data_IF_793822212829
#
_entry.id   IF_793822212829
#
_cell.length_a   1.000
_cell.length_b   1.000
_cell.length_c   1.000
_cell.angle_alpha   90.00
_cell.angle_beta   90.00
_cell.angle_gamma   90.00
#
_symmetry.space_group_name_H-M   'P 1'
#
loop_
_entity.id
_entity.type
_entity.pdbx_description
1 polymer ?
#
# COMPACT_ATOMS: atom_id res chain seq x y z
N UNK A 1 -0.49 -6.19 -5.75
CA UNK A 1 -0.69 -7.59 -5.30
C UNK A 1 -0.63 -8.27 -6.26
N UNK A 2 -1.04 -7.84 -7.70
CA UNK A 2 -0.19 -8.91 -8.88
C UNK A 2 1.09 -9.62 -9.10
N UNK A 3 1.89 -8.80 -8.69
CA UNK A 3 3.49 -9.21 -8.71
C UNK A 3 4.01 -10.13 -7.56
N UNK A 4 3.40 -10.08 -6.51
CA UNK A 4 4.17 -10.95 -5.19
C UNK A 4 4.00 -12.37 -5.85
N UNK A 5 2.91 -13.07 -6.56
CA UNK A 5 3.20 -14.70 -6.74
C UNK A 5 4.45 -14.42 -7.84
N UNK A 6 4.51 -13.84 -8.24
CA UNK A 6 6.07 -13.43 -9.27
C UNK A 6 7.18 -13.31 -8.60
N UNK A 7 7.26 -12.74 -7.58
CA UNK A 7 8.53 -12.14 -6.97
C UNK A 7 8.55 -13.89 -5.99
N UNK A 8 7.49 -14.36 -5.54
CA UNK A 8 8.11 -15.51 -5.18
C UNK A 8 8.66 -16.69 -5.67
N UNK A 9 7.80 -16.34 -7.29
CA UNK A 9 8.37 -17.85 -7.99
C UNK A 9 9.92 -17.36 -8.78
N UNK A 10 10.05 -15.97 -8.84
CA UNK A 10 11.46 -15.60 -8.76
C UNK A 10 12.76 -15.92 -7.69
N UNK A 11 11.91 -16.30 -6.44
CA UNK A 11 13.03 -16.76 -5.46
C UNK A 11 12.80 -18.13 -4.98
N UNK A 12 12.72 -19.14 -6.43
CA UNK A 12 13.22 -20.19 -6.94
C UNK A 12 11.93 -21.01 -6.42
N UNK A 13 10.87 -20.76 -5.88
CA UNK A 13 9.50 -21.85 -5.34
C UNK A 13 9.32 -22.04 -6.94
N UNK A 14 8.84 -23.25 -7.22
CA UNK A 14 8.56 -23.56 -8.37
C UNK A 14 6.72 -24.19 -7.94
N UNK A 15 6.80 -24.81 -7.34
CA UNK A 15 5.14 -25.66 -6.61
C UNK A 15 4.07 -24.36 -6.68
N UNK A 16 2.79 -24.53 -7.62
CA UNK A 16 2.18 -23.74 -7.77
C UNK A 16 1.71 -23.69 -6.32
N UNK A 17 0.98 -24.81 -5.68
CA UNK A 17 0.40 -24.21 -4.14
C UNK A 17 1.07 -23.43 -3.23
N UNK A 18 2.68 -24.03 -3.19
CA UNK A 18 3.48 -23.29 -2.40
C UNK A 18 3.33 -21.81 -2.55
N UNK A 19 3.66 -21.62 -2.98
CA UNK A 19 3.76 -20.02 -4.47
C UNK A 19 2.01 -19.53 -3.67
N UNK A 20 0.84 -19.94 -3.93
CA UNK A 20 -0.32 -19.61 -3.37
C UNK A 20 -0.77 -19.68 -2.27
N UNK A 21 0.11 -20.32 -1.22
CA UNK A 21 0.12 -20.98 0.18
C UNK A 21 0.70 -19.49 0.73
N UNK A 22 2.05 -19.41 0.10
CA UNK A 22 3.22 -18.35 0.60
C UNK A 22 2.68 -16.67 0.13
N UNK A 23 1.81 -16.60 -1.12
CA UNK A 23 1.25 -15.38 -1.52
C UNK A 23 0.27 -15.09 -0.14
N UNK A 24 -0.80 -15.99 1.00
CA UNK A 24 -1.41 -15.94 1.52
C UNK A 24 -1.01 -15.45 3.13
N UNK A 25 0.10 -15.47 3.23
CA UNK A 25 0.99 -14.87 4.91
C UNK A 25 0.68 -13.40 4.36
N UNK A 26 0.92 -12.48 3.54
CA UNK A 26 1.18 -11.35 3.82
C UNK A 26 -0.10 -10.65 3.75
N UNK A 27 -1.50 -11.49 3.10
CA UNK A 27 -2.39 -10.72 3.13
C UNK A 27 -3.26 -11.32 4.72
N UNK A 28 -2.97 -12.41 5.30
CA UNK A 28 -3.33 -12.52 6.84
C UNK A 28 -2.82 -12.20 7.86
N UNK A 29 -1.34 -11.18 7.73
CA UNK A 29 -1.13 -10.36 8.65
C UNK A 29 -1.38 -8.96 8.11
N UNK A 30 -1.63 -8.42 6.98
CA UNK A 30 -2.76 -7.59 6.46
C UNK A 30 -3.65 -7.07 6.84
N UNK A 31 -4.65 -8.23 7.26
CA UNK A 31 -6.43 -8.21 7.90
C UNK A 31 -5.95 -7.71 9.24
N UNK A 32 -4.79 -8.63 9.84
CA UNK A 32 -4.91 -8.35 11.47
C UNK A 32 -4.43 -7.08 11.32
N UNK A 33 -3.88 -6.20 10.62
CA UNK A 33 -2.82 -5.05 11.15
C UNK A 33 -3.70 -4.28 10.51
N UNK A 34 -4.26 -4.32 9.72
CA UNK A 34 -5.90 -3.54 9.23
C UNK A 34 -6.88 -3.38 10.19
N UNK A 35 -7.06 -3.93 11.01
CA UNK A 35 -8.16 -3.95 12.13
C UNK A 35 -7.56 -3.33 13.45
N UNK A 36 -6.55 -3.92 13.86
CA UNK A 36 -5.91 -3.41 14.85
C UNK A 36 -5.44 -1.78 14.90
N UNK A 37 -4.97 -1.54 13.59
CA UNK A 37 -4.58 0.34 13.41
C UNK A 37 -6.23 0.55 13.12
N UNK A 38 -7.37 0.05 12.34
CA UNK A 38 -8.63 0.87 12.60
C UNK A 38 -8.52 0.61 13.43
N UNK A 39 -8.81 -0.26 14.57
CA UNK A 39 -9.58 0.10 16.07
C UNK A 39 -8.69 1.56 17.04
N UNK A 40 -7.46 1.18 16.39
CA UNK A 40 -6.10 2.12 17.69
C UNK A 40 -6.86 3.64 16.73
N UNK A 41 -7.15 3.81 15.67
CA UNK A 41 -7.31 5.12 15.04
C UNK A 41 -8.92 5.50 15.16
N UNK A 42 -10.00 5.14 15.72
CA UNK A 42 -11.53 4.98 16.04
C UNK A 42 -10.92 5.44 17.41
N UNK A 43 -10.18 4.81 18.63
CA UNK A 43 -10.30 4.52 20.00
C UNK A 43 -9.22 6.37 20.36
N UNK A 44 -7.83 6.60 19.14
CA UNK A 44 -7.21 7.68 19.55
C UNK A 44 -7.52 8.81 19.05
N UNK A 45 -9.05 8.72 18.07
CA UNK A 45 -9.94 10.04 17.35
C UNK A 45 -8.44 10.50 16.06
N UNK A 46 -7.81 10.09 15.68
CA UNK A 46 -6.23 10.32 15.23
C UNK A 46 -6.25 9.35 14.01
N UNK A 47 -6.53 10.04 12.86
CA UNK A 47 -6.54 8.91 11.04
C UNK A 47 -5.43 9.54 10.37
N UNK A 48 -4.69 10.89 10.80
CA UNK A 48 -3.63 11.06 9.30
C UNK A 48 -2.30 10.40 9.81
N UNK A 49 -1.75 10.28 11.38
CA UNK A 49 -1.12 9.34 11.46
C UNK A 49 -1.10 7.48 11.79
N UNK A 50 -2.76 7.27 11.18
CA UNK A 50 -2.86 5.94 11.69
C UNK A 50 -2.80 5.68 9.93
N UNK A 51 -2.69 6.44 9.00
CA UNK A 51 -2.86 6.40 7.50
C UNK A 51 -1.33 6.35 7.14
N UNK A 52 -0.71 7.47 7.67
CA UNK A 52 0.71 7.98 7.51
C UNK A 52 1.90 6.61 7.43
N UNK A 53 1.64 6.40 9.39
CA UNK A 53 2.50 5.15 9.59
C UNK A 53 2.87 4.02 8.66
N UNK A 54 1.39 3.35 8.40
CA UNK A 54 1.35 1.86 7.33
C UNK A 54 1.92 2.21 6.23
N UNK A 55 1.40 3.54 5.52
CA UNK A 55 1.88 3.87 4.24
C UNK A 55 3.46 4.31 3.91
N UNK A 56 4.04 4.50 5.29
CA UNK A 56 5.86 4.61 5.45
C UNK A 56 5.97 3.06 5.82
N UNK A 57 5.96 2.28 6.51
CA UNK A 57 5.92 1.13 6.57
C UNK A 57 5.93 0.45 5.06
N UNK A 58 4.80 0.21 4.56
CA UNK A 58 4.33 0.04 3.40
C UNK A 58 5.63 0.06 2.05
N UNK A 59 6.14 1.75 2.38
CA UNK A 59 7.50 2.15 1.44
C UNK A 59 8.26 1.15 1.56
N UNK A 60 8.63 1.56 3.18
CA UNK A 60 10.10 0.65 3.07
C UNK A 60 10.26 -0.69 2.94
N UNK A 61 8.69 -1.46 3.68
CA UNK A 61 8.79 -2.84 3.10
C UNK A 61 9.20 -2.96 1.28
N UNK A 62 8.42 -2.18 0.28
CA UNK A 62 8.77 -2.10 -1.02
C UNK A 62 10.52 -2.24 -1.07
N UNK A 63 10.87 -0.63 -0.64
CA UNK A 63 12.39 -0.73 -0.40
C UNK A 63 13.14 -2.27 -0.18
N UNK A 64 12.92 -2.65 1.09
CA UNK A 64 13.79 -3.84 1.59
C UNK A 64 13.57 -4.76 0.69
N UNK A 65 12.09 -5.07 0.07
CA UNK A 65 12.38 -6.34 -0.79
C UNK A 65 12.88 -6.27 -2.34
N UNK A 66 13.48 -5.26 -2.08
CA UNK A 66 14.55 -4.99 -3.51
C UNK A 66 15.96 -5.43 -2.93
N UNK A 67 16.33 -5.08 -1.69
CA UNK A 67 17.52 -4.83 -1.24
C UNK A 67 17.45 -6.64 -0.69
N UNK A 68 16.70 -7.37 0.04
CA UNK A 68 16.84 -8.64 0.41
C UNK A 68 15.92 -9.31 -1.33
N UNK A 69 16.42 -9.31 -2.12
CA UNK A 69 15.71 -10.01 -3.11
C UNK A 69 16.56 -11.30 -3.28
N UNK A 70 17.78 -11.30 -2.36
CA UNK A 70 18.73 -12.75 -2.95
C UNK A 70 18.03 -13.86 -1.58
N UNK A 71 17.32 -13.13 -0.52
CA UNK A 71 16.77 -14.04 0.59
C UNK A 71 15.45 -14.11 0.48
N UNK A 72 15.29 -15.10 0.14
CA UNK A 72 13.14 -15.70 -0.15
C UNK A 72 12.49 -15.71 1.63
N UNK A 73 13.09 -15.77 2.52
CA UNK A 73 12.89 -15.16 3.88
C UNK A 73 12.62 -13.67 4.20
N UNK A 74 13.43 -13.28 4.01
CA UNK A 74 13.97 -11.53 4.21
C UNK A 74 13.10 -11.00 2.96
N UNK A 75 12.98 -11.71 1.72
CA UNK A 75 12.25 -10.91 1.16
C UNK A 75 10.75 -10.91 1.08
N UNK A 76 9.91 -12.04 1.82
CA UNK A 76 9.30 -12.45 2.27
C UNK A 76 8.43 -11.75 3.24
N UNK A 77 9.32 -11.48 3.82
CA UNK A 77 9.12 -10.64 5.32
C UNK A 77 8.86 -9.08 5.43
N UNK A 78 9.80 -8.41 4.22
CA UNK A 78 9.76 -7.49 3.31
C UNK A 78 8.47 -7.12 2.78
N UNK A 79 8.10 -7.77 1.43
CA UNK A 79 6.96 -8.16 1.17
C UNK A 79 5.33 -8.01 2.09
N UNK A 80 5.50 -8.84 3.12
CA UNK A 80 4.61 -8.48 3.97
C UNK A 80 4.43 -7.42 4.80
N UNK A 81 5.51 -6.73 5.32
CA UNK A 81 5.00 -5.70 5.84
C UNK A 81 4.45 -4.80 4.84
N UNK A 82 4.95 -4.73 3.46
CA UNK A 82 4.71 -3.62 2.53
C UNK A 82 2.90 -3.76 2.26
N UNK A 83 2.77 -5.36 2.20
CA UNK A 83 1.21 -5.50 1.29
C UNK A 83 0.69 -5.25 3.05
N UNK A 84 0.65 -5.11 4.11
CA UNK A 84 0.29 -4.93 5.34
C UNK A 84 0.37 -3.16 5.63
N UNK A 85 1.19 -2.58 4.82
CA UNK A 85 0.94 -1.35 5.24
C UNK A 85 0.30 -0.55 4.13
N UNK A 86 0.49 -1.30 2.92
CA UNK A 86 -0.62 -0.63 1.98
C UNK A 86 -2.12 -1.31 2.27
N UNK A 87 -2.01 -2.11 2.12
CA UNK A 87 -3.89 -2.30 2.63
C UNK A 87 -4.28 -2.04 3.81
N UNK A 88 -3.65 -2.29 4.79
CA UNK A 88 -4.07 -1.12 5.99
C UNK A 88 -4.49 0.68 5.61
N UNK A 89 -3.69 0.78 5.00
CA UNK A 89 -3.92 2.72 4.54
C UNK A 89 -5.17 2.92 4.12
N UNK A 90 -5.25 1.95 3.45
CA UNK A 90 -6.74 2.07 2.35
C UNK A 90 -8.10 2.23 2.76
N UNK A 91 -8.91 1.45 3.76
CA UNK A 91 -9.88 1.92 4.55
C UNK A 91 -10.03 3.14 5.41
N UNK A 92 -8.32 3.32 6.00
CA UNK A 92 -8.56 4.05 6.93
C UNK A 92 -8.41 5.90 5.91
N UNK A 93 -7.87 5.68 4.41
CA UNK A 93 -7.53 6.85 3.38
C UNK A 93 -9.13 7.38 3.23
N UNK A 94 -10.52 6.04 3.05
CA UNK A 94 -11.64 6.52 3.12
C UNK A 94 -12.45 7.28 4.00
N UNK A 95 -12.15 6.97 5.30
CA UNK A 95 -12.15 8.34 6.34
C UNK A 95 -11.98 9.57 6.11
N UNK A 96 -10.92 9.79 5.79
CA UNK A 96 -10.13 11.33 5.61
C UNK A 96 -11.60 12.04 4.81
N UNK A 97 -11.96 11.95 3.18
CA UNK A 97 -12.94 12.62 2.78
C UNK A 97 -14.30 12.48 3.09
N UNK A 98 -14.70 11.44 3.44
CA UNK A 98 -16.60 10.99 4.43
C UNK A 98 -15.86 12.01 6.00
N UNK A 99 -14.84 12.16 6.42
CA UNK A 99 -15.29 13.30 7.36
C UNK A 99 -15.65 15.14 7.22
N UNK A 100 -15.07 15.33 6.46
CA UNK A 100 -15.50 16.53 5.76
C UNK A 100 -16.51 16.58 4.03
N UNK A 101 -16.89 16.04 3.44
CA UNK A 101 -17.41 15.63 2.62
C UNK A 101 -19.12 15.56 2.84
N UNK A 102 -20.12 16.41 2.98
CA UNK A 102 -21.84 16.26 3.58
C UNK A 102 -22.17 16.39 2.26
N UNK A 103 -23.68 15.68 2.48
CA UNK A 103 -24.39 16.18 1.63
C UNK A 103 -25.04 15.34 0.13
N UNK A 104 -25.26 16.11 -1.36
CA UNK A 104 -24.84 15.52 -2.42
C UNK A 104 -23.54 15.87 -2.89
N UNK A 105 -23.01 16.74 -2.36
CA UNK A 105 -21.19 16.86 -2.79
C UNK A 105 -20.12 15.30 -2.54
N UNK A 106 -21.01 15.11 -1.14
CA UNK A 106 -20.19 13.94 -0.91
C UNK A 106 -20.55 12.70 -2.15
N UNK A 107 -21.40 12.65 -2.34
CA UNK A 107 -21.64 11.62 -3.61
C UNK A 107 -20.11 12.10 -5.03
N UNK A 108 -20.61 13.36 -5.63
CA UNK A 108 -19.66 13.80 -6.47
C UNK A 108 -17.91 13.97 -5.85
N UNK A 109 -17.77 14.13 -4.70
CA UNK A 109 -16.44 13.90 -3.95
C UNK A 109 -15.55 12.86 -4.10
N UNK A 110 -16.24 11.83 -3.83
CA UNK A 110 -16.00 10.08 -3.95
C UNK A 110 -15.86 10.12 -4.84
N UNK A 111 -16.53 10.31 -5.48
CA UNK A 111 -16.58 9.06 -6.95
C UNK A 111 -15.33 9.62 -7.83
N UNK A 112 -15.11 11.13 -7.69
CA UNK A 112 -13.69 11.53 -8.45
C UNK A 112 -12.54 11.12 -7.98
N UNK A 113 -12.32 10.98 -6.65
CA UNK A 113 -11.53 10.46 -5.63
C UNK A 113 -11.33 9.22 -6.20
N UNK A 114 -12.42 8.83 -6.50
CA UNK A 114 -12.22 7.16 -6.74
C UNK A 114 -11.96 6.78 -8.06
N UNK A 115 -12.40 7.65 -9.10
CA UNK A 115 -11.94 7.58 -10.68
C UNK A 115 -10.68 8.04 -10.35
N UNK A 116 -9.87 9.04 -9.94
CA UNK A 116 -8.55 9.11 -9.75
C UNK A 116 -7.62 8.27 -9.78
N UNK A 117 -8.33 7.66 -8.65
CA UNK A 117 -7.46 6.43 -7.86
C UNK A 117 -7.30 4.76 -8.56
N UNK A 118 -8.50 4.75 -9.75
CA UNK A 118 -8.64 4.05 -10.80
C UNK A 118 -7.91 4.26 -11.89
N UNK A 119 -7.89 5.33 -12.00
CA UNK A 119 -6.92 5.83 -13.39
C UNK A 119 -5.14 5.13 -12.66
N UNK A 120 -5.24 5.48 -11.84
CA UNK A 120 -3.50 5.58 -10.91
C UNK A 120 -3.77 4.59 -11.16
N UNK A 121 -4.53 3.44 -10.82
CA UNK A 121 -4.18 1.75 -10.75
C UNK A 121 -4.18 1.30 -12.09
N UNK A 122 -4.56 1.92 -12.95
CA UNK A 122 -4.11 1.50 -14.59
C UNK A 122 -2.67 1.83 -15.11
N UNK A 123 -2.14 3.28 -14.83
CA UNK A 123 -1.18 3.74 -15.51
C UNK A 123 -0.20 3.13 -14.62
N UNK A 124 0.08 3.03 -13.02
CA UNK A 124 0.91 2.46 -12.08
C UNK A 124 1.71 0.87 -12.73
N UNK A 125 1.01 -0.10 -13.27
CA UNK A 125 1.65 -1.12 -13.79
C UNK A 125 2.38 -0.73 -15.08
N UNK A 126 1.86 0.03 -16.01
CA UNK A 126 2.32 0.23 -17.39
C UNK A 126 3.55 1.17 -17.13
N UNK A 127 3.57 2.03 -15.97
CA UNK A 127 4.66 2.64 -15.16
C UNK A 127 5.41 1.98 -14.71
N UNK A 128 5.35 0.95 -14.34
CA UNK A 128 6.41 -0.12 -13.83
C UNK A 128 7.23 -0.87 -14.88
N UNK A 129 6.28 -1.45 -15.50
CA UNK A 129 6.90 -2.18 -16.51
C UNK A 129 7.78 -1.34 -17.98
N UNK A 130 7.04 0.09 -17.98
CA UNK A 130 7.95 0.69 -18.69
C UNK A 130 9.36 1.35 -17.95
N UNK A 131 8.76 1.99 -17.09
CA UNK A 131 10.63 1.86 -16.20
C UNK A 131 11.43 0.50 -16.13
N UNK A 132 10.93 -0.83 -15.88
CA UNK A 132 11.93 -2.14 -16.68
C UNK A 132 12.35 -2.11 -17.54
N UNK A 133 11.54 -1.58 -18.66
CA UNK A 133 11.95 -1.51 -19.94
C UNK A 133 13.05 -0.24 -20.28
N UNK A 134 12.74 0.59 -19.47
CA UNK A 134 13.97 1.57 -19.85
C UNK A 134 15.07 1.38 -19.28
N UNK A 135 15.36 1.07 -17.60
CA UNK A 135 16.37 0.75 -16.69
C UNK A 135 16.82 -0.52 -16.92
N UNK A 136 16.21 -1.20 -17.78
CA UNK A 136 16.51 -2.77 -17.30
C UNK A 136 16.56 -3.62 -16.30
N UNK A 137 16.39 -3.14 -15.29
CA UNK A 137 16.17 -3.19 -13.25
C UNK A 137 14.72 -3.16 -13.17
N UNK A 138 14.44 -4.44 -12.26
CA UNK A 138 13.01 -4.82 -11.75
C UNK A 138 12.58 -3.75 -10.77
N UNK A 139 13.95 -3.48 -10.42
CA UNK A 139 13.86 -2.60 -8.82
C UNK A 139 12.96 -0.91 -9.11
N UNK A 140 13.52 -0.69 -10.42
CA UNK A 140 12.95 1.14 -10.48
C UNK A 140 11.48 1.04 -10.15
N UNK A 141 10.55 -0.06 -10.56
CA UNK A 141 9.29 0.09 -10.52
C UNK A 141 9.14 0.11 -8.73
N UNK A 142 9.31 -0.62 -8.14
CA UNK A 142 9.61 -0.90 -6.63
C UNK A 142 9.58 0.62 -5.67
N UNK A 143 10.54 0.86 -6.09
CA UNK A 143 11.26 2.57 -5.70
C UNK A 143 10.32 3.63 -6.01
N UNK A 144 9.68 3.84 -7.24
CA UNK A 144 8.65 4.31 -7.79
C UNK A 144 7.35 4.42 -6.89
N UNK A 145 6.79 2.98 -6.68
CA UNK A 145 5.85 2.66 -5.63
C UNK A 145 6.22 3.44 -4.26
N UNK A 146 7.35 2.90 -3.75
CA UNK A 146 7.57 3.06 -2.56
C UNK A 146 7.68 5.08 -2.47
N UNK A 147 8.56 5.82 -3.40
CA UNK A 147 8.31 7.06 -3.43
C UNK A 147 6.70 7.67 -3.49
N UNK A 148 5.69 7.14 -4.24
CA UNK A 148 4.56 7.56 -4.32
C UNK A 148 3.91 7.41 -2.94
N UNK A 149 3.99 6.17 -2.50
CA UNK A 149 3.94 5.59 -0.72
C UNK A 149 4.18 6.55 0.05
N UNK A 150 5.50 7.58 -0.01
CA UNK A 150 5.71 8.38 1.03
C UNK A 150 5.35 9.56 0.54
N UNK A 151 4.78 9.55 -0.36
CA UNK A 151 4.57 11.24 -0.88
C UNK A 151 2.53 11.13 -0.60
N UNK A 152 2.09 10.01 -0.55
CA UNK A 152 1.08 9.83 0.02
C UNK A 152 0.92 10.44 1.96
N UNK A 153 1.70 9.71 2.12
CA UNK A 153 1.72 9.76 3.72
C UNK A 153 2.36 11.11 4.02
N UNK A 154 2.85 12.26 3.53
CA UNK A 154 3.09 13.09 3.19
C UNK A 154 1.76 14.03 3.43
N UNK A 155 1.11 14.10 2.15
CA UNK A 155 -0.06 14.25 2.06
C UNK A 155 -1.48 14.13 2.90
N UNK A 156 -1.21 13.16 3.18
CA UNK A 156 -2.15 13.04 4.44
C UNK A 156 -1.96 13.75 5.98
N UNK A 157 -0.59 13.72 6.17
CA UNK A 157 0.00 14.12 7.33
C UNK A 157 -0.60 15.83 7.04
N UNK A 158 -0.13 16.32 5.51
CA UNK A 158 -0.95 17.58 5.20
C UNK A 158 -2.30 18.51 5.40
N UNK A 159 -2.99 17.17 5.84
CA UNK A 159 -4.79 17.07 5.92
C UNK A 159 -4.63 18.38 7.53
N UNK A 160 -5.25 18.89 7.80
CA UNK A 160 -6.01 19.56 8.99
C UNK A 160 -5.89 18.48 9.74
N UNK A 161 -5.70 18.32 11.35
CA UNK A 161 -6.18 17.77 11.73
C UNK A 161 -7.62 17.94 12.54
N UNK A 162 -8.00 18.96 12.46
CA UNK A 162 -9.50 20.05 13.24
C UNK A 162 -10.42 19.21 11.96
N UNK A 163 -10.10 18.84 10.72
CA UNK A 163 -11.19 18.40 9.91
C UNK A 163 -11.59 16.47 9.76
N UNK A 164 -10.46 16.31 10.13
CA UNK A 164 -10.62 14.35 10.18
C UNK A 164 -10.14 14.09 11.18
N UNK A 165 -9.76 14.70 12.25
CA UNK A 165 -9.33 13.78 13.69
C UNK A 165 -10.97 14.46 14.41
N UNK A 166 -12.12 14.02 14.42
CA UNK A 166 -13.31 13.85 15.23
C UNK A 166 -13.89 12.52 16.06
#
# INVERSE_FOLDING_TARGET
SFWLPTIIKATGVKDAFAIGLLSAIPFAVAVVAMVLVARSADKRRERRWHIALPGLAGALGLVLSVTWAHDTALAMAALTLATAGIITSLPLFWSLPTAFLAGAGAAAGIAMVNSIGNLAGFLSPYAVGWLKQVTGANDSGMYMLAAFMVLGAVLALSVPARLVNK
#
